data_IF_291144330073
#
_entry.id   IF_291144330073
#
_cell.length_a   1.000
_cell.length_b   1.000
_cell.length_c   1.000
_cell.angle_alpha   90.00
_cell.angle_beta   90.00
_cell.angle_gamma   90.00
#
_symmetry.space_group_name_H-M   'P 1'
#
loop_
_entity.id
_entity.type
_entity.pdbx_description
1 polymer ?
#
# COMPACT_ATOMS: atom_id res chain seq x y z
N UNK A 1 -26.78 -19.52 21.56
CA UNK A 1 -25.74 -20.15 22.44
C UNK A 1 -24.18 -19.64 21.86
N UNK A 2 -24.01 -19.16 20.95
CA UNK A 2 -22.43 -19.12 20.80
C UNK A 2 -21.62 -17.69 21.64
N UNK A 3 -22.27 -16.96 22.06
CA UNK A 3 -21.77 -15.88 22.22
C UNK A 3 -20.78 -15.78 24.15
N UNK A 4 -21.76 -16.86 24.59
CA UNK A 4 -21.41 -17.35 26.25
C UNK A 4 -19.88 -17.58 25.89
N UNK A 5 -19.58 -18.58 24.83
CA UNK A 5 -18.27 -19.53 24.98
C UNK A 5 -17.46 -18.24 24.50
N UNK A 6 -17.51 -17.67 23.41
CA UNK A 6 -16.53 -16.19 23.34
C UNK A 6 -16.41 -15.33 24.59
N UNK A 7 -17.28 -15.06 25.61
CA UNK A 7 -16.72 -14.04 26.19
C UNK A 7 -16.59 -14.85 27.59
N UNK A 8 -16.46 -15.93 27.83
CA UNK A 8 -16.01 -17.09 28.97
C UNK A 8 -13.76 -17.39 28.21
N UNK A 9 -14.24 -17.23 26.64
CA UNK A 9 -12.54 -17.35 26.23
C UNK A 9 -11.82 -16.16 26.47
N UNK A 10 -12.79 -15.23 26.29
CA UNK A 10 -11.92 -13.64 26.17
C UNK A 10 -11.76 -13.00 27.91
N UNK A 11 -12.56 -13.45 28.88
CA UNK A 11 -12.21 -13.08 29.97
C UNK A 11 -10.89 -13.92 30.58
N UNK A 12 -10.68 -15.79 30.35
CA UNK A 12 -9.43 -16.36 30.63
C UNK A 12 -7.94 -16.09 30.10
N UNK A 13 -8.73 -14.90 28.42
CA UNK A 13 -7.17 -14.69 28.19
C UNK A 13 -6.84 -13.17 29.22
N UNK A 14 -7.68 -12.39 29.58
CA UNK A 14 -7.83 -10.96 30.52
C UNK A 14 -6.78 -11.25 31.78
N UNK A 15 -7.28 -12.35 32.58
CA UNK A 15 -6.98 -12.91 33.68
C UNK A 15 -5.39 -13.45 33.54
N UNK A 16 -4.99 -14.28 32.38
CA UNK A 16 -3.67 -14.95 31.82
C UNK A 16 -2.62 -13.83 32.51
N UNK A 17 -3.35 -12.72 31.22
CA UNK A 17 -2.56 -11.32 31.11
C UNK A 17 -1.92 -10.71 32.24
N UNK A 18 -2.97 -10.89 33.33
CA UNK A 18 -2.92 -9.89 34.61
C UNK A 18 -1.74 -10.99 35.54
N UNK A 19 -2.28 -12.70 35.46
CA UNK A 19 -1.18 -13.16 36.59
C UNK A 19 0.20 -12.82 35.45
N UNK A 20 0.30 -12.57 34.40
CA UNK A 20 1.87 -12.76 33.87
C UNK A 20 2.65 -11.06 34.31
N UNK A 21 1.69 -10.28 34.28
CA UNK A 21 1.87 -8.99 34.63
C UNK A 21 2.23 -8.85 35.89
N UNK A 22 1.30 -9.69 36.64
CA UNK A 22 1.53 -9.85 38.38
C UNK A 22 2.98 -10.20 38.42
N UNK A 23 3.52 -11.27 37.99
CA UNK A 23 4.64 -12.20 37.73
C UNK A 23 5.97 -11.43 37.57
N UNK A 24 5.46 -10.00 36.51
CA UNK A 24 6.81 -9.72 36.03
C UNK A 24 7.01 -8.19 36.91
N UNK A 25 6.28 -8.52 38.11
CA UNK A 25 6.92 -7.19 39.21
C UNK A 25 6.49 -5.39 37.86
N UNK A 26 5.78 -5.48 37.12
CA UNK A 26 5.45 -4.27 35.77
C UNK A 26 4.82 -3.21 37.31
N UNK A 27 5.45 -1.68 37.27
CA UNK A 27 4.91 -0.63 38.75
C UNK A 27 3.74 -0.66 37.84
N UNK A 28 2.43 -0.46 38.44
CA UNK A 28 1.22 -0.05 37.94
C UNK A 28 0.94 1.45 37.66
N UNK A 29 1.43 2.09 36.56
CA UNK A 29 0.79 3.44 36.51
C UNK A 29 -0.58 3.87 36.99
N UNK A 30 -0.64 4.48 37.55
CA UNK A 30 -1.63 4.89 38.30
C UNK A 30 -3.06 5.10 37.38
N UNK A 31 -4.20 5.06 37.03
CA UNK A 31 -4.94 5.32 36.64
C UNK A 31 -5.54 6.59 37.01
N UNK A 32 -5.65 7.87 36.33
CA UNK A 32 -5.61 9.12 36.54
C UNK A 32 -7.51 8.81 36.52
N UNK A 33 -8.44 9.12 37.85
CA UNK A 33 -9.49 9.24 37.92
C UNK A 33 -10.16 10.04 37.09
N UNK A 34 -10.81 9.80 36.04
CA UNK A 34 -11.87 10.65 35.02
C UNK A 34 -12.41 11.07 36.06
N UNK A 35 -12.74 12.94 35.97
CA UNK A 35 -13.84 13.20 36.84
C UNK A 35 -15.27 13.01 36.20
N UNK A 36 -16.12 12.89 37.33
CA UNK A 36 -17.92 12.14 37.45
C UNK A 36 -18.75 13.17 36.38
N UNK A 37 -18.98 12.30 35.61
CA UNK A 37 -20.28 12.36 34.93
C UNK A 37 -21.10 12.87 35.06
N UNK A 38 -21.52 14.38 35.14
CA UNK A 38 -23.43 14.43 34.82
C UNK A 38 -23.85 14.05 34.38
N UNK A 39 -25.40 13.93 35.56
CA UNK A 39 -26.34 12.73 34.57
C UNK A 39 -26.90 13.80 33.45
N UNK A 40 -27.20 13.15 32.53
CA UNK A 40 -28.37 13.83 31.18
C UNK A 40 -29.16 12.84 31.37
N UNK A 41 -30.14 12.89 30.90
CA UNK A 41 -31.53 12.17 30.62
C UNK A 41 -31.24 11.00 29.74
N UNK A 42 -32.09 10.26 30.03
CA UNK A 42 -32.93 9.13 29.14
C UNK A 42 -33.29 9.73 27.93
N UNK A 43 -32.90 9.35 26.71
CA UNK A 43 -34.16 9.50 25.55
C UNK A 43 -33.45 8.20 24.54
N UNK A 44 -34.88 7.73 24.35
CA UNK A 44 -34.72 6.47 23.42
C UNK A 44 -34.24 5.88 21.97
N UNK A 45 -33.93 4.74 22.37
CA UNK A 45 -33.15 3.71 21.61
C UNK A 45 -33.28 3.86 19.79
N UNK A 46 -32.35 4.47 19.11
CA UNK A 46 -31.92 3.79 17.69
C UNK A 46 -30.61 4.19 17.73
N UNK A 47 -29.86 2.91 17.23
CA UNK A 47 -28.70 2.33 16.47
C UNK A 47 -27.47 3.16 16.67
N UNK A 48 -26.33 2.68 16.95
CA UNK A 48 -24.81 3.46 17.22
C UNK A 48 -24.43 3.36 15.87
N UNK A 49 -23.83 5.02 15.42
CA UNK A 49 -23.13 5.29 14.56
C UNK A 49 -22.07 5.71 15.62
N UNK A 50 -20.95 5.53 15.67
CA UNK A 50 -19.66 5.84 15.84
C UNK A 50 -18.00 5.41 15.49
N UNK A 51 -17.63 6.26 15.26
CA UNK A 51 -17.35 7.87 15.09
C UNK A 51 -15.54 7.55 15.46
N UNK A 52 -15.08 8.63 14.48
CA UNK A 52 -13.10 8.47 14.98
C UNK A 52 -12.79 9.27 15.86
N UNK A 53 -11.50 8.67 16.69
CA UNK A 53 -10.98 9.89 16.55
C UNK A 53 -9.45 10.26 16.28
N UNK A 54 -9.44 11.50 16.39
CA UNK A 54 -8.04 12.29 15.23
C UNK A 54 -7.40 12.36 16.73
N UNK A 55 -5.77 11.94 16.46
CA UNK A 55 -4.68 12.55 17.36
C UNK A 55 -4.31 13.79 16.60
N UNK A 56 -4.40 15.04 16.72
CA UNK A 56 -4.01 16.27 16.22
C UNK A 56 -2.64 16.22 16.56
N UNK A 57 -1.66 15.72 16.01
CA UNK A 57 -0.12 16.84 16.12
C UNK A 57 -0.42 17.97 16.40
N UNK A 58 0.80 18.32 17.71
CA UNK A 58 0.68 19.77 18.24
C UNK A 58 2.05 19.77 17.99
N UNK A 59 2.52 20.82 16.99
CA UNK A 59 3.45 21.73 16.50
C UNK A 59 3.95 22.75 16.87
N UNK A 60 3.51 23.69 17.43
CA UNK A 60 3.75 25.69 17.68
C UNK A 60 5.64 25.59 18.22
N UNK A 61 5.72 26.71 16.53
CA UNK A 61 6.92 27.55 16.92
C UNK A 61 6.38 28.80 18.27
N UNK A 62 7.31 28.41 18.87
CA UNK A 62 8.33 30.21 19.79
C UNK A 62 9.46 30.19 19.34
N UNK A 63 9.53 31.33 19.07
CA UNK A 63 11.11 31.78 18.42
C UNK A 63 11.15 33.08 19.79
N UNK A 64 12.23 33.45 20.45
CA UNK A 64 12.04 34.45 21.29
C UNK A 64 13.25 34.47 21.95
N UNK A 65 14.10 35.36 21.98
CA UNK A 65 15.53 35.85 22.68
C UNK A 65 15.87 35.79 23.48
N UNK A 66 17.27 35.96 24.10
CA UNK A 66 17.74 36.22 25.09
C UNK A 66 18.55 35.83 26.65
N UNK A 67 19.45 35.83 26.35
CA UNK A 67 20.66 35.10 27.75
C UNK A 67 20.65 35.47 29.20
N UNK A 68 21.64 35.65 29.82
CA UNK A 68 21.90 33.90 30.62
C UNK A 68 21.96 33.85 32.24
N UNK A 69 21.85 33.39 32.71
CA UNK A 69 22.64 32.86 33.99
C UNK A 69 23.15 30.88 34.69
N UNK A 70 24.56 30.57 34.79
CA UNK A 70 24.76 29.74 35.12
C UNK A 70 24.24 29.06 35.90
N UNK A 71 24.92 27.80 35.83
CA UNK A 71 25.54 27.00 36.61
C UNK A 71 26.04 25.48 35.78
N UNK A 72 27.55 25.27 36.27
CA UNK A 72 28.48 24.16 35.15
C UNK A 72 27.77 22.48 35.92
N UNK A 73 27.78 21.62 35.27
CA UNK A 73 27.68 20.08 35.10
C UNK A 73 28.29 19.79 34.20
N UNK A 74 29.38 19.44 34.10
CA UNK A 74 30.28 18.46 33.25
C UNK A 74 29.58 17.41 32.86
N UNK A 75 29.55 16.60 31.76
CA UNK A 75 29.60 15.36 31.01
C UNK A 75 30.08 15.49 29.51
N UNK A 76 30.85 14.50 29.32
CA UNK A 76 31.92 14.43 27.98
C UNK A 76 31.12 14.63 26.64
N UNK A 77 31.70 15.34 25.65
CA UNK A 77 30.84 15.52 24.48
C UNK A 77 31.09 14.11 23.69
N UNK A 78 29.68 14.00 23.37
CA UNK A 78 29.69 12.51 22.23
C UNK A 78 30.28 13.30 20.94
N UNK A 79 30.53 11.88 20.14
CA UNK A 79 31.07 12.49 18.60
C UNK A 79 30.46 12.98 17.89
N UNK A 80 31.02 13.85 16.98
CA UNK A 80 30.07 14.53 16.09
C UNK A 80 29.13 13.21 15.24
N UNK A 81 27.92 14.06 15.00
CA UNK A 81 27.30 13.40 14.34
C UNK A 81 27.58 13.49 12.69
N UNK A 82 27.68 12.06 11.58
CA UNK A 82 28.41 11.57 10.80
C UNK A 82 27.03 12.81 10.20
N UNK A 83 27.23 13.52 9.14
CA UNK A 83 26.09 14.62 8.28
C UNK A 83 25.76 13.17 7.05
N UNK A 84 24.59 13.33 7.41
CA UNK A 84 24.14 12.05 6.16
C UNK A 84 24.40 12.99 4.79
N UNK A 85 25.59 11.86 4.22
CA UNK A 85 25.48 12.20 2.57
C UNK A 85 23.97 12.01 2.28
N UNK A 86 23.83 13.52 1.20
CA UNK A 86 22.67 13.30 0.83
C UNK A 86 22.57 11.95 -0.72
N UNK A 87 22.23 11.26 -0.66
CA UNK A 87 21.97 10.46 -1.75
C UNK A 87 20.97 10.84 -2.43
N UNK A 88 22.04 10.75 -3.61
CA UNK A 88 21.28 11.27 -5.08
C UNK A 88 19.86 10.39 -5.63
N UNK A 89 18.86 10.78 -6.11
CA UNK A 89 18.02 10.50 -6.04
C UNK A 89 18.37 9.49 -7.18
N UNK A 90 18.05 7.90 -7.54
CA UNK A 90 18.20 7.19 -8.28
C UNK A 90 18.26 7.39 -9.43
N UNK A 91 18.80 7.33 -10.66
CA UNK A 91 18.56 8.08 -11.89
C UNK A 91 17.70 7.32 -12.39
N UNK A 92 16.46 8.16 -13.13
CA UNK A 92 15.33 7.00 -13.96
C UNK A 92 15.27 6.34 -15.07
N UNK A 93 15.23 5.48 -14.69
CA UNK A 93 15.42 4.38 -15.80
C UNK A 93 15.02 4.72 -17.10
N UNK A 94 15.80 3.79 -18.11
CA UNK A 94 15.52 4.76 -19.66
C UNK A 94 14.12 3.90 -20.05
N UNK A 95 12.93 4.61 -19.24
CA UNK A 95 11.85 4.50 -19.72
C UNK A 95 11.00 5.67 -20.09
N UNK A 96 10.57 5.82 -20.79
CA UNK A 96 9.55 7.04 -21.07
C UNK A 96 8.91 7.86 -19.75
N UNK A 97 8.91 8.77 -19.19
CA UNK A 97 8.71 9.76 -18.41
C UNK A 97 7.30 10.45 -18.45
N UNK A 98 6.40 10.07 -17.97
CA UNK A 98 4.87 11.46 -17.72
C UNK A 98 5.36 11.92 -17.01
N UNK A 99 5.63 13.05 -16.67
CA UNK A 99 5.22 14.01 -15.91
C UNK A 99 4.48 14.62 -15.35
N UNK A 100 3.67 15.27 -14.48
CA UNK A 100 2.45 15.31 -14.03
C UNK A 100 2.84 17.32 -14.49
N UNK A 101 2.44 17.43 -15.77
CA UNK A 101 2.07 19.20 -15.92
C UNK A 101 0.83 19.68 -14.71
N UNK A 102 1.39 20.40 -13.78
CA UNK A 102 0.34 20.79 -12.61
C UNK A 102 -0.18 22.08 -13.10
N UNK A 103 -1.37 22.16 -14.01
CA UNK A 103 -2.21 23.41 -14.26
C UNK A 103 -3.44 22.83 -14.04
N UNK A 104 -3.92 23.55 -13.02
CA UNK A 104 -5.17 24.15 -12.87
C UNK A 104 -5.32 25.36 -11.81
N UNK A 105 -5.23 26.37 -11.24
CA UNK A 105 -5.43 27.55 -10.48
C UNK A 105 -6.97 27.39 -10.07
N UNK A 106 -7.74 26.58 -10.06
CA UNK A 106 -9.25 26.43 -9.77
C UNK A 106 -9.27 26.08 -8.37
N UNK A 107 -10.59 26.19 -7.71
CA UNK A 107 -11.17 25.37 -6.90
C UNK A 107 -11.43 24.10 -7.17
N UNK A 108 -10.34 23.28 -6.08
CA UNK A 108 -10.39 21.92 -6.10
C UNK A 108 -11.11 21.30 -5.04
N UNK A 109 -12.12 19.84 -6.01
CA UNK A 109 -13.02 18.75 -4.80
C UNK A 109 -12.40 17.82 -4.38
N UNK A 110 -11.98 18.04 -2.80
CA UNK A 110 -11.36 16.69 -2.35
C UNK A 110 -12.62 15.86 -2.03
N UNK A 111 -12.67 14.52 -2.77
CA UNK A 111 -13.67 13.19 -2.90
C UNK A 111 -12.76 12.21 -2.20
N UNK A 112 -12.94 11.09 -1.60
CA UNK A 112 -12.56 9.94 -1.83
C UNK A 112 -11.91 9.43 -3.13
N UNK A 113 -10.96 8.59 -2.93
CA UNK A 113 -10.55 8.06 -4.70
C UNK A 113 -12.00 7.07 -5.68
N UNK A 114 -12.79 6.42 -4.66
CA UNK A 114 -13.70 5.76 -4.80
C UNK A 114 -14.73 6.03 -4.91
N UNK A 115 -14.94 7.25 -5.37
CA UNK A 115 -16.05 8.48 -5.50
C UNK A 115 -15.90 8.57 -6.76
N UNK A 116 -14.88 8.88 -7.61
CA UNK A 116 -14.01 9.67 -8.85
C UNK A 116 -14.02 8.72 -9.69
N UNK A 117 -14.70 9.14 -11.04
CA UNK A 117 -14.69 7.98 -11.72
C UNK A 117 -12.98 8.85 -12.69
N UNK A 118 -12.13 8.03 -13.49
CA UNK A 118 -11.05 7.60 -14.23
C UNK A 118 -11.46 7.76 -15.48
N UNK A 119 -10.52 8.97 -16.16
CA UNK A 119 -10.08 8.81 -17.66
C UNK A 119 -9.51 7.76 -18.01
N UNK A 120 -10.43 6.56 -18.03
CA UNK A 120 -9.13 5.73 -18.20
C UNK A 120 -8.41 5.19 -19.83
N UNK A 121 -8.98 5.33 -20.77
CA UNK A 121 -8.88 5.20 -22.07
C UNK A 121 -7.68 6.17 -22.46
N UNK A 122 -8.05 7.66 -22.00
CA UNK A 122 -6.67 8.79 -22.30
C UNK A 122 -5.64 8.45 -21.49
N UNK A 123 -5.95 7.94 -20.06
CA UNK A 123 -4.72 7.88 -19.24
C UNK A 123 -3.95 6.40 -19.53
N UNK A 124 -4.50 5.23 -20.10
CA UNK A 124 -3.69 4.22 -20.64
C UNK A 124 -3.24 4.43 -22.25
N UNK A 125 -3.57 5.06 -22.91
CA UNK A 125 -2.86 5.37 -23.95
C UNK A 125 -1.85 6.53 -23.67
N UNK A 126 -1.98 7.31 -22.33
CA UNK A 126 -0.57 8.27 -22.63
C UNK A 126 0.56 7.60 -21.83
N UNK A 127 -0.15 6.51 -20.82
CA UNK A 127 0.68 6.15 -19.97
C UNK A 127 1.29 4.53 -19.43
N UNK A 128 0.88 4.03 -20.62
CA UNK A 128 1.28 2.75 -20.86
C UNK A 128 2.68 2.46 -20.20
N UNK A 129 3.72 1.82 -19.67
CA UNK A 129 5.43 1.84 -19.93
C UNK A 129 5.72 2.88 -19.58
N UNK A 130 5.22 3.80 -18.79
CA UNK A 130 5.77 4.94 -18.76
C UNK A 130 6.21 5.10 -16.81
N UNK A 131 7.21 5.51 -16.58
CA UNK A 131 7.27 5.84 -15.49
C UNK A 131 6.34 7.08 -14.97
N UNK A 132 6.19 7.31 -13.92
CA UNK A 132 5.19 8.50 -13.34
C UNK A 132 5.99 8.93 -12.52
N UNK A 133 5.98 10.53 -12.49
CA UNK A 133 7.19 11.62 -11.51
C UNK A 133 6.60 12.56 -10.93
N UNK A 134 6.66 12.86 -9.85
CA UNK A 134 7.67 12.66 -8.89
C UNK A 134 7.21 11.27 -8.64
N UNK A 135 8.34 10.73 -7.76
CA UNK A 135 7.98 9.60 -6.79
C UNK A 135 6.87 9.60 -5.79
N UNK A 136 6.16 8.27 -6.13
CA UNK A 136 5.34 7.96 -5.04
C UNK A 136 3.72 8.16 -5.28
N UNK A 137 2.99 6.92 -4.37
CA UNK A 137 1.92 6.72 -4.83
C UNK A 137 0.88 8.23 -5.15
N UNK A 138 0.85 9.24 -4.77
CA UNK A 138 0.19 10.77 -4.74
C UNK A 138 0.45 10.76 -5.94
N UNK A 139 1.54 11.22 -6.68
CA UNK A 139 1.58 11.41 -8.15
C UNK A 139 0.74 10.56 -9.26
N UNK A 140 1.00 8.89 -8.90
CA UNK A 140 0.08 8.15 -9.73
C UNK A 140 -1.67 8.27 -9.22
N UNK A 141 -1.86 8.72 -7.85
CA UNK A 141 -3.31 9.02 -7.76
C UNK A 141 -3.52 10.43 -8.13
N UNK A 142 -2.68 11.09 -8.50
CA UNK A 142 -2.95 12.31 -9.10
C UNK A 142 -3.35 12.26 -10.59
N UNK A 143 -2.29 11.71 -11.18
CA UNK A 143 -2.51 11.34 -12.66
C UNK A 143 -3.78 10.70 -13.18
N UNK A 144 -4.08 9.86 -12.12
CA UNK A 144 -5.50 8.95 -12.68
C UNK A 144 -6.62 10.19 -12.42
N UNK A 145 -6.60 11.28 -11.40
CA UNK A 145 -7.42 11.70 -10.70
C UNK A 145 -8.19 13.10 -12.04
N UNK A 146 -9.13 13.22 -12.64
CA UNK A 146 -9.77 14.08 -13.50
C UNK A 146 -9.38 15.71 -12.90
N UNK A 147 -9.51 16.56 -14.11
CA UNK A 147 -9.22 17.74 -13.51
C UNK A 147 -10.54 17.97 -12.83
N UNK A 148 -9.71 19.30 -12.17
CA UNK A 148 -10.86 19.73 -10.94
C UNK A 148 -11.52 18.95 -9.45
N UNK A 149 -10.63 17.58 -9.38
CA UNK A 149 -10.92 17.28 -7.95
C UNK A 149 -9.26 17.05 -7.51
N UNK A 150 -9.37 16.49 -6.16
CA UNK A 150 -8.12 16.22 -5.27
C UNK A 150 -8.48 14.54 -4.69
N UNK A 151 -7.75 13.26 -5.47
CA UNK A 151 -8.12 12.30 -4.69
C UNK A 151 -7.69 12.06 -3.11
N UNK A 152 -8.71 11.93 -1.80
CA UNK A 152 -7.90 11.46 -0.88
C UNK A 152 -8.00 9.43 -0.77
N UNK A 153 -7.13 8.93 -0.33
CA UNK A 153 -7.09 7.41 -0.46
C UNK A 153 -5.93 7.14 0.75
N UNK A 154 -5.92 6.17 0.99
CA UNK A 154 -4.71 5.29 1.64
C UNK A 154 -3.74 5.34 1.54
N UNK A 155 -2.52 5.67 1.63
CA UNK A 155 -1.00 5.98 1.48
C UNK A 155 -1.01 4.22 1.78
N UNK A 156 -1.37 3.57 2.64
CA UNK A 156 -1.08 2.57 3.53
C UNK A 156 -1.20 1.12 2.76
N UNK A 157 -2.42 1.46 2.12
CA UNK A 157 -3.39 0.29 1.13
C UNK A 157 -2.75 0.15 -0.60
N UNK A 158 -2.19 -0.97 -0.28
CA UNK A 158 -1.77 -1.58 -1.97
C UNK A 158 -2.99 -1.65 -3.22
N UNK A 159 -4.13 -1.18 -2.43
CA UNK A 159 -5.26 -1.24 -3.48
C UNK A 159 -6.10 0.05 -3.10
N UNK A 160 -6.25 0.22 -4.33
CA UNK A 160 -7.00 1.51 -4.34
C UNK A 160 -8.28 1.66 -5.06
N UNK A 161 -9.50 1.31 -4.54
CA UNK A 161 -10.32 1.26 -5.33
C UNK A 161 -10.85 3.33 -5.93
N UNK A 162 -11.41 2.73 -7.10
CA UNK A 162 -11.74 4.12 -8.10
C UNK A 162 -13.10 4.12 -7.98
N UNK A 163 -13.83 4.49 -8.85
CA UNK A 163 -15.56 4.85 -8.83
C UNK A 163 -15.75 3.66 -9.67
N UNK A 164 -14.81 3.66 -10.96
CA UNK A 164 -14.97 2.62 -12.51
C UNK A 164 -14.05 2.05 -12.80
N UNK A 165 -12.57 2.12 -11.75
CA UNK A 165 -11.63 1.11 -12.01
C UNK A 165 -11.11 0.92 -10.37
N UNK A 166 -10.04 0.15 -10.21
CA UNK A 166 -9.28 -0.46 -8.89
C UNK A 166 -7.83 -0.51 -9.62
N UNK A 167 -7.14 0.68 -8.59
CA UNK A 167 -5.03 0.35 -8.82
C UNK A 167 -4.65 -0.56 -7.90
N UNK A 168 -3.87 -1.64 -8.68
CA UNK A 168 -3.08 -1.79 -7.67
C UNK A 168 -1.60 -1.90 -7.55
N UNK A 169 -1.15 -1.67 -6.55
CA UNK A 169 0.20 -1.01 -6.46
C UNK A 169 1.55 -2.57 -5.57
N UNK A 170 2.02 -2.53 -6.85
CA UNK A 170 2.69 -4.02 -6.25
C UNK A 170 4.35 -3.51 -6.22
N UNK A 171 5.20 -3.95 -5.35
CA UNK A 171 6.71 -3.43 -4.96
C UNK A 171 6.66 -4.63 -5.35
N UNK A 172 7.74 -4.44 -6.01
CA UNK A 172 9.21 -5.76 -6.85
C UNK A 172 10.26 -5.75 -5.62
N UNK A 173 10.05 -6.19 -5.10
CA UNK A 173 11.65 -6.22 -3.72
C UNK A 173 12.40 -7.87 -3.92
N UNK A 174 13.44 -7.88 -4.47
CA UNK A 174 14.32 -8.85 -4.07
C UNK A 174 14.61 -9.38 -3.15
N UNK A 175 13.98 -9.85 -1.90
CA UNK A 175 14.60 -10.09 -0.60
C UNK A 175 12.83 -9.75 0.11
N UNK A 176 12.07 -10.51 -0.13
CA UNK A 176 10.54 -10.55 0.25
C UNK A 176 10.03 -11.78 0.27
N UNK A 177 9.63 -12.23 1.67
CA UNK A 177 9.21 -13.34 1.64
C UNK A 177 7.64 -13.75 0.83
N UNK A 178 7.18 -12.90 0.40
CA UNK A 178 5.91 -12.61 -0.87
C UNK A 178 6.84 -12.03 -2.41
N UNK A 179 7.44 -13.50 -2.83
CA UNK A 179 8.11 -12.94 -3.95
C UNK A 179 6.92 -12.95 -5.36
N UNK A 180 6.77 -11.55 -5.49
CA UNK A 180 6.48 -11.55 -6.90
C UNK A 180 6.57 -11.59 -7.89
N UNK A 181 6.62 -13.17 -8.17
CA UNK A 181 7.15 -13.51 -9.17
C UNK A 181 6.72 -13.77 -10.24
N UNK A 182 7.10 -12.74 -11.77
CA UNK A 182 6.21 -12.92 -12.98
C UNK A 182 6.87 -14.02 -13.95
N UNK A 183 5.97 -14.66 -13.92
CA UNK A 183 5.77 -15.97 -15.05
C UNK A 183 5.66 -15.24 -16.48
N UNK A 184 6.37 -15.98 -17.08
CA UNK A 184 6.07 -15.94 -18.87
C UNK A 184 6.24 -16.99 -19.52
N UNK A 185 4.70 -17.39 -19.77
CA UNK A 185 4.36 -17.82 -20.97
C UNK A 185 4.06 -18.00 -22.08
N UNK A 186 4.11 -18.78 -23.50
CA UNK A 186 3.36 -18.79 -24.50
C UNK A 186 2.30 -19.47 -24.51
N UNK A 187 0.88 -18.79 -24.97
CA UNK A 187 -0.27 -18.95 -25.14
C UNK A 187 -0.81 -18.98 -26.53
N UNK A 188 -1.36 -19.75 -27.56
CA UNK A 188 -1.17 -19.25 -28.99
C UNK A 188 -0.03 -18.90 -29.67
N UNK A 189 0.87 -19.19 -29.49
CA UNK A 189 2.00 -18.20 -30.10
C UNK A 189 1.97 -16.72 -29.90
N UNK A 190 1.24 -16.22 -28.77
CA UNK A 190 1.65 -14.85 -28.25
C UNK A 190 2.19 -15.46 -26.89
N UNK A 191 2.71 -14.14 -26.41
CA UNK A 191 3.44 -14.06 -24.81
C UNK A 191 2.30 -13.44 -23.86
N UNK A 192 2.03 -13.92 -22.82
CA UNK A 192 1.06 -14.52 -21.55
C UNK A 192 2.44 -13.91 -20.25
N UNK A 193 1.94 -12.72 -19.91
CA UNK A 193 2.73 -12.91 -18.39
C UNK A 193 1.18 -12.88 -17.26
N UNK A 194 1.77 -13.41 -16.16
CA UNK A 194 1.01 -13.61 -15.42
C UNK A 194 1.71 -13.93 -13.66
N UNK A 195 1.10 -13.67 -12.85
CA UNK A 195 1.73 -13.14 -11.43
C UNK A 195 1.16 -13.76 -10.00
N UNK A 196 1.72 -13.83 -9.12
CA UNK A 196 0.36 -14.00 -8.18
C UNK A 196 0.81 -12.79 -6.87
N UNK A 197 -0.24 -12.72 -6.11
CA UNK A 197 -0.56 -11.61 -5.36
C UNK A 197 -1.00 -11.42 -4.05
N UNK A 198 -1.20 -11.68 -2.70
CA UNK A 198 -1.65 -11.86 -2.03
C UNK A 198 -2.16 -10.60 -1.62
N UNK A 199 -3.66 -10.92 -0.86
CA UNK A 199 -4.65 -10.00 -0.17
C UNK A 199 -4.43 -9.12 1.10
N UNK A 200 -5.02 -8.79 1.98
CA UNK A 200 -4.81 -8.42 3.06
C UNK A 200 -4.98 -8.99 4.10
N UNK A 201 -4.66 -9.72 5.12
CA UNK A 201 -5.10 -10.80 5.81
C UNK A 201 -6.77 -10.66 6.47
N UNK A 202 -7.13 -9.59 6.46
CA UNK A 202 -8.14 -9.58 7.28
C UNK A 202 -9.67 -9.60 5.93
N UNK A 203 -9.01 -9.93 4.44
CA UNK A 203 -9.79 -9.75 3.37
C UNK A 203 -10.62 -11.62 3.23
N UNK A 204 -11.76 -11.66 3.09
CA UNK A 204 -12.21 -12.80 2.74
C UNK A 204 -13.32 -12.21 1.52
N UNK A 205 -14.20 -13.37 0.86
CA UNK A 205 -14.61 -13.61 -0.34
C UNK A 205 -15.96 -12.50 -0.69
N UNK A 206 -16.38 -12.25 0.77
CA UNK A 206 -17.71 -11.09 0.68
C UNK A 206 -17.15 -10.20 1.01
N UNK A 207 -15.85 -9.87 1.14
CA UNK A 207 -15.03 -8.47 1.14
C UNK A 207 -15.70 -7.31 -0.03
N UNK A 208 -15.86 -6.24 0.16
CA UNK A 208 -16.41 -5.27 -0.98
C UNK A 208 -15.67 -5.37 -2.09
N UNK A 209 -14.22 -5.19 -1.95
CA UNK A 209 -12.75 -4.98 -2.59
C UNK A 209 -12.70 -6.98 -3.28
N UNK A 210 -13.18 -7.44 -3.13
CA UNK A 210 -12.97 -8.79 -3.63
C UNK A 210 -14.16 -8.98 -4.56
N UNK A 211 -14.72 -8.92 -3.86
CA UNK A 211 -16.45 -9.03 -4.99
C UNK A 211 -16.03 -7.84 -6.42
N UNK A 212 -15.40 -7.08 -6.14
CA UNK A 212 -15.18 -5.79 -6.95
C UNK A 212 -13.54 -6.59 -7.75
N UNK A 213 -12.92 -6.74 -7.06
CA UNK A 213 -11.91 -8.17 -8.24
C UNK A 213 -12.13 -9.27 -8.66
N UNK A 214 -13.53 -9.68 -8.25
CA UNK A 214 -13.50 -10.69 -9.08
C UNK A 214 -14.36 -10.61 -10.36
N UNK A 215 -15.02 -9.33 -10.64
CA UNK A 215 -15.80 -8.31 -11.84
C UNK A 215 -14.46 -8.03 -12.59
N UNK A 216 -13.30 -7.95 -12.91
CA UNK A 216 -12.31 -7.74 -13.43
C UNK A 216 -12.41 -8.39 -14.59
N UNK A 217 -12.07 -8.07 -15.68
CA UNK A 217 -11.84 -9.23 -16.63
C UNK A 217 -11.71 -10.42 -16.95
N UNK A 218 -11.83 -11.18 -17.21
CA UNK A 218 -11.11 -12.67 -17.39
C UNK A 218 -9.82 -12.61 -18.04
N UNK A 219 -8.33 -13.33 -17.54
CA UNK A 219 -7.48 -13.70 -18.58
C UNK A 219 -8.08 -14.90 -19.62
N UNK A 220 -6.76 -14.92 -20.00
CA UNK A 220 -6.73 -16.68 -20.39
C UNK A 220 -7.17 -17.43 -19.43
N UNK A 221 -8.37 -18.53 -20.05
CA UNK A 221 -8.52 -19.50 -19.32
C UNK A 221 -7.68 -20.71 -19.41
N UNK A 222 -6.58 -20.82 -19.77
CA UNK A 222 -5.29 -21.91 -20.02
C UNK A 222 -4.67 -21.20 -18.63
N UNK A 223 -4.53 -20.16 -18.11
CA UNK A 223 -3.72 -19.98 -17.04
C UNK A 223 -4.77 -19.77 -16.04
N UNK A 224 -5.75 -20.39 -15.83
CA UNK A 224 -6.56 -20.28 -14.87
C UNK A 224 -5.82 -20.96 -13.76
N UNK A 225 -6.33 -20.46 -12.29
CA UNK A 225 -5.69 -20.45 -10.98
C UNK A 225 -6.48 -21.45 -10.09
N UNK A 226 -7.73 -21.38 -10.28
CA UNK A 226 -8.95 -22.08 -9.44
C UNK A 226 -10.15 -22.09 -9.91
N UNK A 227 -10.87 -22.78 -9.42
CA UNK A 227 -12.46 -22.72 -10.21
C UNK A 227 -13.04 -21.44 -9.65
N UNK A 228 -12.24 -20.77 -8.68
CA UNK A 228 -12.95 -19.54 -8.56
C UNK A 228 -13.35 -18.16 -9.89
N UNK A 229 -12.05 -18.87 -10.88
CA UNK A 229 -12.24 -18.00 -12.38
C UNK A 229 -13.72 -18.40 -12.95
N UNK A 230 -14.44 -18.97 -12.64
CA UNK A 230 -15.73 -19.03 -13.31
C UNK A 230 -17.05 -18.12 -12.72
N UNK A 231 -16.51 -17.46 -11.16
CA UNK A 231 -17.36 -16.74 -9.93
C UNK A 231 -17.51 -15.42 -10.91
N UNK A 232 -18.42 -15.38 -12.03
CA UNK A 232 -18.48 -14.16 -12.78
C UNK A 232 -20.45 -13.77 -12.36
N UNK A 233 -20.58 -12.63 -11.41
CA UNK A 233 -21.72 -12.22 -11.52
C UNK A 233 -22.04 -11.58 -12.98
N UNK A 234 -22.39 -12.63 -13.56
CA UNK A 234 -22.98 -12.27 -15.14
C UNK A 234 -23.62 -10.62 -15.56
N UNK A 235 -24.43 -9.87 -14.44
CA UNK A 235 -25.13 -8.87 -14.55
C UNK A 235 -24.53 -7.51 -14.36
N UNK A 236 -23.10 -8.21 -13.90
CA UNK A 236 -22.53 -6.48 -13.04
C UNK A 236 -21.43 -6.19 -14.18
N UNK A 237 -21.03 -4.69 -14.60
CA UNK A 237 -19.91 -4.54 -15.82
C UNK A 237 -18.91 -4.56 -14.87
N UNK A 238 -17.94 -4.98 -15.90
CA UNK A 238 -16.44 -5.31 -15.53
C UNK A 238 -15.83 -4.08 -15.43
N UNK A 239 -14.80 -4.15 -14.33
CA UNK A 239 -14.22 -3.01 -13.81
C UNK A 239 -12.72 -3.28 -14.20
N UNK A 240 -11.96 -2.34 -14.75
CA UNK A 240 -10.37 -2.58 -14.61
C UNK A 240 -9.94 -2.80 -13.90
N UNK A 241 -8.89 -3.59 -13.24
CA UNK A 241 -7.66 -3.18 -12.79
C UNK A 241 -6.87 -2.60 -13.49
N UNK A 242 -5.90 -1.78 -12.58
CA UNK A 242 -4.56 -1.13 -13.59
C UNK A 242 -3.78 -1.84 -12.88
N UNK A 243 -2.52 -2.25 -13.04
CA UNK A 243 -1.43 -2.51 -12.29
C UNK A 243 -0.33 -1.64 -12.32
N UNK A 244 0.52 -0.80 -11.48
CA UNK A 244 1.24 0.20 -10.98
C UNK A 244 2.51 -1.16 -10.45
N UNK A 245 3.81 -0.88 -11.20
CA UNK A 245 4.87 -1.64 -10.29
C UNK A 245 6.01 -0.78 -10.02
N UNK A 246 6.83 -1.00 -8.55
CA UNK A 246 7.68 0.02 -8.29
C UNK A 246 8.56 -0.93 -7.52
N UNK A 247 10.00 -0.86 -8.45
CA UNK A 247 11.48 -1.29 -7.70
C UNK A 247 11.65 -0.58 -6.87
N UNK A 248 12.60 -0.68 -5.57
CA UNK A 248 13.53 -0.07 -4.64
C UNK A 248 13.19 1.49 -4.26
N UNK A 249 11.70 1.82 -4.11
CA UNK A 249 11.84 2.99 -3.58
C UNK A 249 11.97 4.33 -4.68
N UNK A 250 11.66 3.76 -5.95
CA UNK A 250 11.88 4.64 -7.12
C UNK A 250 10.23 4.86 -7.88
N UNK A 251 10.22 5.41 -9.21
CA UNK A 251 8.94 5.85 -9.41
C UNK A 251 8.24 4.83 -9.96
N UNK A 252 6.67 4.90 -9.89
CA UNK A 252 5.95 3.53 -10.17
C UNK A 252 6.03 3.54 -11.66
N UNK A 253 5.67 2.69 -12.27
CA UNK A 253 5.67 2.53 -13.68
C UNK A 253 3.76 1.94 -13.69
N UNK A 254 3.30 2.28 -14.36
CA UNK A 254 2.51 1.86 -15.12
C UNK A 254 2.28 0.91 -15.96
N UNK A 255 1.98 -0.30 -16.04
CA UNK A 255 2.34 -1.65 -16.45
C UNK A 255 1.25 -2.08 -17.63
N UNK A 256 -0.02 -1.27 -17.04
CA UNK A 256 -1.50 -1.58 -17.69
C UNK A 256 -2.40 -2.56 -17.15
N UNK A 257 -3.11 -3.59 -17.44
CA UNK A 257 -4.56 -3.71 -17.47
C UNK A 257 -4.67 -5.12 -17.03
N UNK A 258 -5.21 -6.03 -15.74
CA UNK A 258 -4.74 -7.20 -15.38
C UNK A 258 -6.34 -7.83 -15.46
N UNK A 259 -5.95 -9.37 -16.02
CA UNK A 259 -6.88 -9.93 -16.10
C UNK A 259 -7.37 -11.35 -15.31
N UNK A 260 -8.28 -11.54 -15.09
CA UNK A 260 -8.44 -12.19 -13.48
C UNK A 260 -8.53 -13.63 -13.99
N UNK A 261 -7.81 -14.43 -12.93
CA UNK A 261 -7.14 -15.86 -13.77
C UNK A 261 -8.04 -16.67 -12.11
N UNK A 262 -7.84 -16.06 -11.33
CA UNK A 262 -8.99 -16.93 -9.56
C UNK A 262 -8.04 -16.27 -8.55
N UNK A 263 -8.86 -16.80 -7.45
CA UNK A 263 -8.29 -16.93 -6.47
C UNK A 263 -8.46 -18.21 -5.63
N UNK A 264 -7.83 -18.29 -4.77
CA UNK A 264 -8.00 -19.06 -3.37
C UNK A 264 -8.83 -18.92 -2.18
N UNK A 265 -9.68 -19.43 -1.82
CA UNK A 265 -10.79 -18.92 -0.81
C UNK A 265 -10.01 -19.58 0.44
N UNK A 266 -9.42 -20.75 0.54
CA UNK A 266 -8.99 -21.66 1.49
C UNK A 266 -7.47 -20.66 1.90
N UNK A 267 -6.96 -19.72 1.12
CA UNK A 267 -5.68 -19.34 1.94
C UNK A 267 -5.99 -18.02 2.28
N UNK A 268 -5.06 -17.83 3.68
CA UNK A 268 -4.34 -17.00 4.70
C UNK A 268 -3.26 -15.64 4.27
N UNK A 269 -3.00 -14.63 3.98
CA UNK A 269 -4.66 -14.05 3.20
C UNK A 269 -4.83 -14.78 2.03
N UNK A 270 -5.61 -14.24 1.54
CA UNK A 270 -6.28 -14.55 -0.02
C UNK A 270 -5.24 -14.25 -1.39
N UNK A 271 -5.22 -15.28 -1.73
CA UNK A 271 -3.99 -15.63 -3.20
C UNK A 271 -4.94 -15.45 -4.40
N UNK A 272 -4.80 -14.59 -5.12
CA UNK A 272 -5.18 -13.75 -6.24
C UNK A 272 -3.84 -14.42 -7.26
N UNK A 273 -4.48 -14.87 -8.57
CA UNK A 273 -3.60 -14.65 -10.32
C UNK A 273 -4.23 -13.62 -10.79
N UNK A 274 -3.61 -13.22 -11.29
CA UNK A 274 -3.59 -11.98 -12.52
C UNK A 274 -2.57 -11.99 -13.91
N UNK A 275 -3.00 -12.15 -15.01
CA UNK A 275 -2.79 -11.91 -16.49
C UNK A 275 -2.34 -10.40 -16.55
N UNK A 276 -0.89 -10.10 -17.16
CA UNK A 276 -0.83 -9.08 -17.83
C UNK A 276 -1.39 -8.73 -19.37
N UNK A 277 -3.08 -8.22 -19.22
CA UNK A 277 -3.58 -7.77 -20.87
C UNK A 277 -2.94 -7.77 -21.58
N UNK A 278 -1.68 -6.26 -21.39
CA UNK A 278 -1.52 -5.40 -22.17
C UNK A 278 0.23 -5.69 -22.68
N UNK A 279 0.58 -6.69 -22.48
CA UNK A 279 1.76 -7.14 -22.88
C UNK A 279 2.63 -6.86 -23.78
N UNK A 280 1.38 -7.47 -25.10
CA UNK A 280 2.00 -7.02 -26.32
C UNK A 280 2.43 -5.60 -26.82
N UNK A 281 1.19 -4.34 -26.11
CA UNK A 281 1.54 -3.36 -26.23
C UNK A 281 2.80 -2.78 -25.43
N UNK A 282 3.02 -3.36 -24.25
CA UNK A 282 4.77 -2.80 -23.70
C UNK A 282 5.67 -3.29 -23.83
N UNK A 283 6.67 -2.60 -23.29
CA UNK A 283 8.09 -3.35 -23.83
C UNK A 283 8.70 -3.95 -22.35
N UNK A 284 7.81 -5.25 -22.03
CA UNK A 284 7.62 -5.93 -21.25
C UNK A 284 9.27 -6.61 -20.63
N UNK A 285 9.74 -6.87 -21.89
CA UNK A 285 11.26 -7.36 -21.13
C UNK A 285 12.54 -5.86 -20.87
N UNK A 286 11.65 -5.07 -21.34
CA UNK A 286 12.54 -3.92 -20.89
C UNK A 286 12.45 -3.61 -19.24
N UNK A 287 10.99 -3.82 -18.78
CA UNK A 287 10.38 -2.64 -17.83
C UNK A 287 10.93 -4.23 -16.58
N UNK A 288 10.50 -5.63 -17.43
CA UNK A 288 11.21 -6.64 -16.54
C UNK A 288 13.07 -7.01 -15.86
N UNK A 289 13.23 -6.24 -17.31
CA UNK A 289 14.85 -6.34 -16.41
C UNK A 289 15.59 -5.33 -15.86
N UNK A 290 14.41 -4.20 -16.00
CA UNK A 290 14.73 -2.83 -14.61
C UNK A 290 14.51 -3.71 -13.15
N UNK A 291 13.47 -4.70 -13.33
CA UNK A 291 13.35 -5.07 -11.80
C UNK A 291 14.24 -6.05 -11.50
N UNK A 292 15.14 -6.37 -12.21
CA UNK A 292 15.66 -7.51 -12.32
C UNK A 292 17.54 -6.89 -12.03
N UNK A 293 17.98 -6.06 -12.52
CA UNK A 293 18.78 -5.17 -12.55
C UNK A 293 19.42 -4.67 -11.82
N UNK A 294 18.31 -4.19 -10.92
CA UNK A 294 18.27 -3.24 -9.33
C UNK A 294 18.13 -4.28 -8.53
N UNK A 295 17.80 -5.29 -8.68
CA UNK A 295 18.30 -6.27 -8.18
C UNK A 295 19.59 -6.73 -7.49
N UNK A 296 20.50 -6.43 -8.63
CA UNK A 296 22.07 -7.13 -8.62
C UNK A 296 22.96 -6.17 -8.18
N UNK A 297 22.53 -4.39 -8.99
CA UNK A 297 23.27 -3.76 -7.64
C UNK A 297 22.99 -3.28 -6.31
N UNK A 298 22.22 -3.81 -5.57
CA UNK A 298 22.47 -4.31 -4.14
C UNK A 298 23.06 -5.27 -3.79
N UNK A 299 23.42 -6.17 -4.36
CA UNK A 299 24.61 -7.21 -4.01
C UNK A 299 26.11 -6.33 -4.04
N UNK A 300 26.26 -5.89 -4.97
CA UNK A 300 27.23 -5.56 -5.25
C UNK A 300 27.96 -4.29 -4.02
N UNK A 301 26.72 -3.81 -3.30
CA UNK A 301 26.88 -2.47 -2.45
C UNK A 301 26.97 -3.18 -1.04
N UNK A 302 26.28 -4.47 -1.08
CA UNK A 302 26.13 -5.36 0.35
C UNK A 302 27.60 -5.76 0.64
N UNK A 303 28.76 -5.64 -0.61
CA UNK A 303 30.00 -6.76 -0.53
C UNK A 303 31.07 -5.70 -0.27
N UNK A 304 30.92 -4.49 -0.44
CA UNK A 304 32.29 -3.56 -0.80
C UNK A 304 31.92 -3.44 1.44
N UNK A 305 30.41 -3.29 1.93
CA UNK A 305 30.82 -2.56 3.33
C UNK A 305 31.66 -3.90 4.49
N UNK A 306 31.67 -5.14 3.55
CA UNK A 306 32.09 -6.57 4.96
C UNK A 306 33.51 -6.43 4.43
N UNK A 307 33.98 -5.50 4.10
CA UNK A 307 35.65 -5.74 3.93
C UNK A 307 36.20 -4.44 4.45
N UNK A 308 36.01 -3.76 5.54
CA UNK A 308 36.52 -2.85 6.15
C UNK A 308 37.16 -2.93 7.66
N UNK A 309 36.63 -4.17 8.20
CA UNK A 309 36.62 -4.43 9.86
C UNK A 309 37.50 -5.87 9.92
N UNK A 310 38.50 -5.44 9.42
CA UNK A 310 39.76 -6.83 9.83
C UNK A 310 40.69 -6.34 9.40
N UNK A 311 41.62 -5.62 10.49
CA UNK A 311 43.16 -4.90 10.17
C UNK A 311 43.48 -3.68 11.72
N UNK A 312 43.46 -4.08 12.75
CA UNK A 312 44.68 -3.74 13.17
C UNK A 312 43.86 -3.80 14.92
#
# INVERSE_FOLDING_TARGET
>A
MELCEYEAKRQRRIEANQQQLQALNVPNIPQRSLPAIRKKKEVERLHPVRGRCVSASNERMIQCQLTPSETMLALDPLPPKVKKMKTEPPEPFDLPVTQLSLLNKGKKLHLSSSQIDIQLDEFHGRCLGTQLLPVGKQTVMQVLCPPGYVAKFSKMSGVQPWKNAIALFVNVESVSPYENVFHHDKVDGGSAVHFQWFGQNRWHDESPLVMRLRRTKRGDERLRFDETYYDKQSEMKEEPLLLFLRHTQGPYIYSGRLGYLGHRTASKPLEFRWQLLDVNSLQWEKIRGLLHLCALNLVENGSQTRNLKIGK
#
